data_IF_618137789666
#
_entry.id   IF_618137789666
#
_cell.length_a   1.000
_cell.length_b   1.000
_cell.length_c   1.000
_cell.angle_alpha   90.00
_cell.angle_beta   90.00
_cell.angle_gamma   90.00
#
_symmetry.space_group_name_H-M   'P 1'
#
loop_
_entity.id
_entity.type
_entity.pdbx_description
1 polymer ?
#
# COMPACT_ATOMS: atom_id res chain seq x y z
N UNK A 1 -5.61 -2.12 7.99
CA UNK A 1 -4.43 -0.26 8.03
C UNK A 1 -4.35 0.22 6.81
N UNK A 2 -4.41 1.79 6.92
CA UNK A 2 -4.48 2.42 5.93
C UNK A 2 -3.10 3.41 5.49
N UNK A 3 -2.35 2.78 4.22
CA UNK A 3 -1.00 3.91 3.47
C UNK A 3 -1.36 4.33 2.76
N UNK A 4 -1.14 5.87 2.57
CA UNK A 4 -1.41 7.06 1.81
C UNK A 4 -0.26 7.83 1.53
N UNK A 5 0.10 7.73 0.23
CA UNK A 5 1.35 8.10 -0.20
C UNK A 5 1.20 8.54 -1.84
N UNK A 6 1.99 9.68 -2.45
CA UNK A 6 2.17 10.30 -3.75
C UNK A 6 2.56 9.49 -4.57
N UNK A 7 3.36 8.58 -4.63
CA UNK A 7 3.75 7.03 -5.65
C UNK A 7 4.16 5.95 -5.06
N UNK A 8 4.24 4.93 -6.38
CA UNK A 8 4.10 3.60 -5.87
C UNK A 8 5.39 3.49 -5.93
N UNK A 9 6.33 3.85 -5.31
CA UNK A 9 7.92 3.64 -5.13
C UNK A 9 7.53 3.87 -3.11
N UNK A 10 7.05 4.87 -3.00
CA UNK A 10 6.66 5.62 -1.96
C UNK A 10 6.04 4.46 -0.66
N UNK A 11 4.64 3.66 -1.80
CA UNK A 11 3.89 2.73 -1.68
C UNK A 11 4.82 1.53 -0.84
N UNK A 12 5.62 0.90 -2.11
CA UNK A 12 6.25 -0.03 -1.85
C UNK A 12 7.47 -0.38 -0.75
N UNK A 13 8.08 1.10 -0.13
CA UNK A 13 8.84 1.11 1.03
C UNK A 13 8.10 1.43 2.22
N UNK A 14 6.57 1.65 2.27
CA UNK A 14 5.72 1.51 3.71
C UNK A 14 5.40 0.34 3.58
N UNK A 15 5.45 -0.54 2.36
CA UNK A 15 4.85 -2.01 2.53
C UNK A 15 6.41 -3.04 3.25
N UNK A 16 6.86 -2.13 2.62
CA UNK A 16 8.50 -3.15 3.11
C UNK A 16 8.58 -3.48 4.57
N UNK A 17 8.77 -1.93 5.19
CA UNK A 17 8.69 -1.18 6.47
C UNK A 17 7.72 -2.08 7.47
N UNK A 18 6.87 -2.35 6.99
CA UNK A 18 5.68 -3.06 7.53
C UNK A 18 5.85 -5.34 7.70
N UNK A 19 7.17 -5.54 6.92
CA UNK A 19 6.92 -6.48 6.44
C UNK A 19 6.45 -7.17 5.44
N UNK A 20 5.93 -6.61 4.56
CA UNK A 20 5.22 -7.54 3.22
C UNK A 20 6.27 -6.50 2.42
N UNK A 21 7.16 -7.64 1.72
CA UNK A 21 7.98 -8.10 0.71
C UNK A 21 7.65 -8.80 -0.47
N UNK A 22 6.63 -9.63 -1.09
CA UNK A 22 6.44 -10.07 -1.70
C UNK A 22 4.64 -9.50 -2.11
N UNK A 23 4.06 -9.76 -3.00
CA UNK A 23 2.48 -9.54 -3.31
C UNK A 23 2.28 -10.65 -2.69
N UNK A 24 2.49 -11.86 -2.63
CA UNK A 24 1.86 -13.15 -1.50
C UNK A 24 1.68 -12.34 -0.28
N UNK A 25 2.28 -11.36 0.23
CA UNK A 25 2.47 -11.11 1.78
C UNK A 25 1.70 -10.10 2.25
N UNK A 26 0.94 -9.42 0.93
CA UNK A 26 -0.34 -9.07 1.27
C UNK A 26 -1.80 -9.49 1.85
N UNK A 27 -2.28 -8.73 2.48
CA UNK A 27 -3.43 -9.49 3.54
C UNK A 27 -4.52 -9.07 1.95
N UNK A 28 -5.39 -9.95 1.73
CA UNK A 28 -6.69 -10.05 1.20
C UNK A 28 -7.71 -9.60 1.65
N UNK A 29 -8.59 -8.56 1.66
CA UNK A 29 -8.65 -7.98 0.86
C UNK A 29 -7.92 -6.78 0.43
N UNK A 30 -7.16 -5.95 -0.77
CA UNK A 30 -5.97 -5.57 -0.76
C UNK A 30 -6.87 -4.48 -1.20
N UNK A 31 -7.23 -2.66 -0.77
CA UNK A 31 -7.60 -1.85 -2.08
C UNK A 31 -6.71 -0.85 -2.33
N UNK A 32 -6.46 -0.82 -3.55
CA UNK A 32 -5.78 0.34 -3.81
C UNK A 32 -6.43 1.55 -4.51
N UNK A 33 -6.84 2.39 -4.35
CA UNK A 33 -6.59 3.50 -5.08
C UNK A 33 -6.32 5.00 -5.22
N UNK A 34 -6.91 5.72 -6.14
CA UNK A 34 -6.11 6.78 -6.18
C UNK A 34 -7.03 7.76 -6.47
N UNK A 35 -6.80 8.82 -5.31
CA UNK A 35 -7.51 9.90 -5.14
C UNK A 35 -6.46 11.48 -4.80
N UNK A 36 -7.08 12.13 -5.61
CA UNK A 36 -6.60 13.48 -5.83
C UNK A 36 -5.24 13.46 -6.19
N UNK A 37 -4.53 12.59 -6.70
CA UNK A 37 -3.19 12.54 -6.74
C UNK A 37 -2.16 11.66 -5.83
N UNK A 38 -3.27 11.18 -4.77
CA UNK A 38 -2.40 10.22 -3.79
C UNK A 38 -2.77 9.03 -4.08
N UNK A 39 -2.16 7.98 -3.77
CA UNK A 39 -2.44 6.60 -3.42
C UNK A 39 -2.79 6.11 -2.21
N UNK A 40 -3.63 5.44 -2.46
CA UNK A 40 -4.36 5.05 -0.76
C UNK A 40 -4.44 3.31 -0.87
N UNK A 41 -3.49 2.39 0.18
CA UNK A 41 -3.86 1.46 0.35
C UNK A 41 -4.64 1.28 1.51
N UNK A 42 -5.49 0.41 1.38
CA UNK A 42 -6.28 0.28 2.73
C UNK A 42 -6.54 -1.72 2.88
N UNK A 43 -5.56 -2.26 3.84
CA UNK A 43 -6.10 -3.50 4.34
C UNK A 43 -6.47 -3.78 5.55
N UNK A 44 -7.30 -4.67 5.15
CA UNK A 44 -7.68 -5.30 6.48
C UNK A 44 -7.28 -4.48 8.07
#
# INVERSE_FOLDING_TARGET
MTIICRTAKQLAEALQSQGFFLVTDLPRPLRIEICRGMLIARMP
#
